data_IF_634713647238
#
_entry.id   IF_634713647238
#
_cell.length_a   1.000
_cell.length_b   1.000
_cell.length_c   1.000
_cell.angle_alpha   90.00
_cell.angle_beta   90.00
_cell.angle_gamma   90.00
#
_symmetry.space_group_name_H-M   'P 1'
#
loop_
_entity.id
_entity.type
_entity.pdbx_description
1 polymer ?
#
# COMPACT_ATOMS: atom_id res chain seq x y z
N UNK A 1 17.21 -19.19 5.00
CA UNK A 1 17.52 -20.74 4.70
C UNK A 1 15.96 -21.44 5.68
N UNK A 2 15.50 -22.07 5.58
CA UNK A 2 15.02 -22.84 6.31
C UNK A 2 16.35 -24.50 6.70
N UNK A 3 16.58 -24.76 7.84
CA UNK A 3 17.10 -25.87 8.31
C UNK A 3 16.42 -27.28 8.24
N UNK A 4 17.08 -28.07 7.53
CA UNK A 4 16.47 -29.47 7.47
C UNK A 4 16.99 -30.28 7.95
N UNK A 5 16.12 -31.10 9.34
CA UNK A 5 16.97 -32.16 9.79
C UNK A 5 16.65 -33.64 9.33
N UNK A 6 15.49 -33.54 8.41
CA UNK A 6 14.97 -34.99 7.86
C UNK A 6 13.99 -35.36 9.20
N UNK A 7 13.90 -34.58 9.75
CA UNK A 7 12.54 -35.66 11.09
C UNK A 7 10.87 -34.62 10.54
N UNK A 8 11.29 -33.66 9.90
CA UNK A 8 10.11 -32.91 9.59
C UNK A 8 9.77 -33.18 8.06
N UNK A 9 9.05 -33.87 7.58
CA UNK A 9 8.49 -33.73 6.29
C UNK A 9 7.62 -32.35 5.35
N UNK A 10 8.31 -31.05 5.25
CA UNK A 10 7.31 -30.17 4.84
C UNK A 10 6.11 -30.72 3.44
N UNK A 11 5.08 -30.22 3.89
CA UNK A 11 3.81 -30.81 2.79
C UNK A 11 4.11 -30.38 1.89
N UNK A 12 3.38 -30.99 1.01
CA UNK A 12 3.04 -30.06 -0.69
C UNK A 12 2.39 -28.68 -0.46
N UNK A 13 2.47 -27.59 -1.02
CA UNK A 13 1.94 -26.07 -0.96
C UNK A 13 0.65 -26.95 -1.45
N UNK A 14 -0.20 -26.53 -0.71
CA UNK A 14 -1.67 -26.46 -1.11
C UNK A 14 -2.38 -25.25 -1.20
N UNK A 15 -3.45 -25.33 -1.76
CA UNK A 15 -4.43 -23.66 -2.23
C UNK A 15 -5.24 -23.49 -1.06
N UNK A 16 -4.68 -22.56 0.39
CA UNK A 16 -5.61 -22.06 1.66
C UNK A 16 -6.92 -22.17 0.65
N UNK A 17 -8.23 -22.59 1.28
CA UNK A 17 -9.54 -22.29 1.64
C UNK A 17 -10.19 -20.65 1.49
N UNK A 18 -10.77 -20.14 0.43
CA UNK A 18 -10.81 -18.86 0.83
C UNK A 18 -11.07 -18.11 1.87
N UNK A 19 -11.59 -18.88 2.74
CA UNK A 19 -12.30 -18.88 4.07
C UNK A 19 -10.79 -18.16 4.87
N UNK A 20 -9.98 -18.97 4.72
CA UNK A 20 -8.45 -18.53 4.96
C UNK A 20 -7.61 -17.40 4.65
N UNK A 21 -7.57 -17.78 3.35
CA UNK A 21 -7.65 -16.02 2.50
C UNK A 21 -8.44 -15.16 2.72
N UNK A 22 -9.40 -14.92 3.00
CA UNK A 22 -10.03 -13.98 3.71
C UNK A 22 -9.89 -13.22 4.59
N UNK A 23 -9.89 -14.02 5.58
CA UNK A 23 -9.16 -13.64 6.99
C UNK A 23 -8.01 -13.59 7.13
N UNK A 24 -6.84 -14.09 6.46
CA UNK A 24 -5.46 -13.23 6.46
C UNK A 24 -5.84 -11.82 5.82
N UNK A 25 -6.52 -11.43 4.76
CA UNK A 25 -6.50 -10.49 4.23
C UNK A 25 -7.67 -9.19 5.11
N UNK A 26 -8.12 -9.42 5.72
CA UNK A 26 -9.41 -8.77 6.81
C UNK A 26 -8.24 -8.66 8.31
N UNK A 27 -7.23 -8.74 8.59
CA UNK A 27 -6.34 -9.25 9.90
C UNK A 27 -5.31 -8.18 9.24
N UNK A 28 -4.66 -8.65 8.25
CA UNK A 28 -3.61 -7.73 6.85
C UNK A 28 -4.14 -6.04 7.09
N UNK A 29 -5.18 -5.89 6.38
CA UNK A 29 -6.02 -4.84 6.17
C UNK A 29 -5.81 -4.35 7.69
N UNK A 30 -6.36 -4.39 8.12
CA UNK A 30 -6.52 -3.74 9.79
C UNK A 30 -5.50 -3.03 10.58
N UNK A 31 -4.56 -4.23 10.19
CA UNK A 31 -3.01 -3.79 10.87
C UNK A 31 -2.32 -2.97 9.90
N UNK A 32 -2.13 -2.90 8.54
CA UNK A 32 -1.48 -1.86 7.73
C UNK A 32 -2.11 -0.91 7.45
N UNK A 33 -3.60 -0.88 7.54
CA UNK A 33 -3.72 0.40 6.80
C UNK A 33 -4.73 1.54 7.93
N UNK A 34 -4.17 1.14 9.28
CA UNK A 34 -4.28 1.91 10.62
C UNK A 34 -3.30 2.62 10.76
N UNK A 35 -2.02 2.14 10.58
CA UNK A 35 -0.45 2.52 10.45
C UNK A 35 -0.68 3.81 9.50
N UNK A 36 -1.35 3.49 8.19
CA UNK A 36 -1.22 4.59 7.05
C UNK A 36 -1.83 5.78 7.70
N UNK A 37 -2.89 5.16 8.53
CA UNK A 37 -4.09 6.57 8.57
C UNK A 37 -3.18 7.00 9.52
N UNK A 38 -2.45 7.00 10.49
CA UNK A 38 -1.31 7.48 11.91
C UNK A 38 -0.38 8.79 10.55
N UNK A 39 0.47 7.86 9.72
CA UNK A 39 0.82 8.56 9.04
C UNK A 39 0.85 9.26 8.20
N UNK A 40 -0.21 9.74 7.94
CA UNK A 40 -1.28 10.36 6.80
C UNK A 40 -1.61 11.76 8.37
N UNK A 41 -2.38 11.02 9.29
CA UNK A 41 -2.68 12.61 9.87
C UNK A 41 -1.37 13.32 10.50
N UNK A 42 0.01 12.58 10.53
CA UNK A 42 1.22 13.34 10.81
C UNK A 42 1.19 14.66 9.59
N UNK A 43 1.49 14.05 8.08
CA UNK A 43 1.47 14.58 6.77
C UNK A 43 0.41 15.69 7.00
N UNK A 44 -0.51 15.48 7.70
CA UNK A 44 -1.78 17.11 8.08
C UNK A 44 -1.02 17.54 8.30
N UNK A 45 -0.66 17.20 9.94
CA UNK A 45 -0.39 18.09 10.84
C UNK A 45 0.85 18.91 10.18
N UNK A 46 1.76 18.32 9.71
CA UNK A 46 3.04 19.04 9.27
C UNK A 46 2.47 20.33 7.88
N UNK A 47 1.71 20.21 6.91
CA UNK A 47 1.18 20.81 6.82
C UNK A 47 0.73 21.96 7.43
N UNK A 48 0.12 22.63 8.71
CA UNK A 48 -0.30 23.14 9.61
C UNK A 48 0.42 24.01 10.03
N UNK A 49 1.74 22.92 10.54
CA UNK A 49 3.30 23.51 11.42
C UNK A 49 4.30 24.08 10.47
N UNK A 50 4.12 23.78 8.90
CA UNK A 50 4.83 23.88 7.76
C UNK A 50 5.95 23.42 8.04
N UNK A 51 5.90 22.16 8.47
CA UNK A 51 7.48 21.26 8.46
C UNK A 51 6.84 19.95 7.08
N UNK A 52 7.17 20.76 5.75
CA UNK A 52 7.10 20.04 4.77
C UNK A 52 7.93 18.80 4.40
N UNK A 53 9.26 19.53 5.09
CA UNK A 53 10.42 18.43 4.77
C UNK A 53 10.30 16.67 6.08
N UNK A 54 10.01 17.36 7.46
CA UNK A 54 9.04 16.00 8.07
C UNK A 54 8.16 15.27 7.67
N UNK A 55 6.72 16.08 7.12
CA UNK A 55 5.65 16.03 6.50
C UNK A 55 5.83 14.63 5.33
N UNK A 56 6.98 15.30 4.63
CA UNK A 56 7.26 14.46 3.09
C UNK A 56 7.45 12.64 3.54
N UNK A 57 8.52 12.74 4.82
CA UNK A 57 8.68 11.58 4.92
C UNK A 57 7.47 11.03 5.26
N UNK A 58 6.42 11.23 6.30
CA UNK A 58 5.41 10.78 6.91
C UNK A 58 4.71 10.10 5.54
N UNK A 59 4.25 11.18 4.49
CA UNK A 59 3.57 11.00 3.28
C UNK A 59 4.00 9.93 2.50
N UNK A 60 5.37 9.80 2.15
CA UNK A 60 5.91 8.59 1.46
C UNK A 60 5.50 7.35 1.86
N UNK A 61 5.97 6.93 3.40
CA UNK A 61 5.62 6.34 4.45
C UNK A 61 4.13 5.44 4.52
N UNK A 62 3.54 6.54 4.20
CA UNK A 62 1.73 6.46 4.14
C UNK A 62 1.61 5.78 2.93
N UNK A 63 2.29 6.34 1.43
CA UNK A 63 1.97 5.87 0.20
C UNK A 63 2.40 4.59 0.55
N UNK A 64 3.86 3.85 1.00
CA UNK A 64 4.11 2.62 0.90
C UNK A 64 3.43 1.54 1.68
N UNK A 65 2.54 2.33 2.59
CA UNK A 65 1.89 1.32 3.56
C UNK A 65 0.16 1.07 2.99
N UNK A 66 0.23 2.20 2.05
CA UNK A 66 -1.14 1.68 1.22
C UNK A 66 -1.25 0.81 0.40
N UNK A 67 -0.09 1.21 -0.63
CA UNK A 67 0.34 0.22 -1.77
C UNK A 67 0.75 -1.54 -0.98
N UNK A 68 1.27 -1.96 -0.01
CA UNK A 68 1.58 -3.00 0.92
C UNK A 68 0.42 -3.36 1.16
N UNK A 69 -0.68 -2.91 1.45
CA UNK A 69 -2.05 -3.21 2.10
C UNK A 69 -2.78 -3.93 0.86
N UNK A 70 -2.82 -3.08 0.36
CA UNK A 70 -3.14 -3.99 -1.04
C UNK A 70 -2.80 -5.12 -1.34
N UNK A 71 -1.48 -4.68 -1.39
CA UNK A 71 -0.82 -6.22 -2.24
C UNK A 71 -0.90 -7.31 -1.22
N UNK A 72 -0.99 -7.12 -0.27
CA UNK A 72 -1.39 -8.27 1.01
C UNK A 72 -3.24 -8.75 0.86
N UNK A 73 -3.62 -7.53 1.22
CA UNK A 73 -5.36 -8.07 0.87
C UNK A 73 -5.26 -8.76 -0.67
N UNK A 74 -4.63 -8.17 -2.05
CA UNK A 74 -5.01 -8.68 -3.36
C UNK A 74 -4.44 -10.33 -3.15
N UNK A 75 -3.26 -10.58 -3.15
CA UNK A 75 -2.41 -11.86 -2.84
C UNK A 75 -1.64 -12.39 -2.00
N UNK A 76 -1.65 -11.66 -0.86
CA UNK A 76 -0.84 -12.28 0.36
C UNK A 76 0.79 -11.87 0.15
N UNK A 77 0.81 -11.26 -0.32
CA UNK A 77 2.46 -11.10 -1.04
C UNK A 77 2.91 -9.67 -0.38
N UNK A 78 3.52 -9.61 0.50
CA UNK A 78 4.42 -8.46 0.92
C UNK A 78 5.93 -7.88 0.02
N UNK A 79 5.93 -7.03 -0.83
CA UNK A 79 6.77 -6.81 -1.53
C UNK A 79 7.99 -6.14 -0.64
N UNK A 80 9.02 -6.50 -1.07
CA UNK A 80 10.53 -6.40 -0.79
C UNK A 80 10.96 -4.87 -0.47
N UNK A 81 10.06 -3.76 -1.51
CA UNK A 81 10.63 -2.76 -2.17
C UNK A 81 9.94 -1.70 -1.23
N UNK A 82 10.50 -0.99 -1.35
CA UNK A 82 10.44 0.43 0.01
C UNK A 82 9.96 1.62 -1.06
N UNK A 83 10.32 1.62 -2.53
CA UNK A 83 10.22 2.68 -3.52
C UNK A 83 9.21 2.67 -4.33
N UNK A 84 8.71 4.23 -4.10
CA UNK A 84 6.92 4.11 -4.48
C UNK A 84 6.83 3.94 -6.38
N UNK A 85 8.10 4.51 -6.73
CA UNK A 85 8.17 3.78 -8.16
C UNK A 85 7.91 2.18 -8.58
N UNK A 86 8.43 1.77 -7.40
CA UNK A 86 8.29 0.32 -8.19
C UNK A 86 7.01 -0.39 -7.38
N UNK A 87 6.72 0.37 -6.45
CA UNK A 87 4.97 -0.17 -5.35
C UNK A 87 3.30 0.74 -6.50
N UNK A 88 3.69 1.11 -6.99
CA UNK A 88 2.83 2.12 -7.78
C UNK A 88 2.27 1.38 -8.65
N UNK A 89 3.38 0.87 -9.99
CA UNK A 89 3.15 0.05 -10.77
C UNK A 89 3.06 -1.29 -10.65
N UNK A 90 3.15 -1.93 -9.38
CA UNK A 90 3.25 -3.34 -8.71
C UNK A 90 1.63 -2.94 -8.61
N UNK A 91 0.71 -2.14 -8.18
CA UNK A 91 -0.43 -2.31 -7.70
C UNK A 91 -1.10 -1.84 -9.03
N UNK A 92 -0.86 -1.41 -10.03
CA UNK A 92 -1.16 -0.69 -11.22
C UNK A 92 -1.88 -1.97 -11.76
N UNK A 93 -0.49 -2.88 -11.81
CA UNK A 93 -0.76 -4.24 -12.75
C UNK A 93 -1.83 -4.95 -12.58
N UNK A 94 -2.09 -5.17 -11.12
CA UNK A 94 -3.79 -5.28 -10.45
C UNK A 94 -4.75 -4.98 -10.53
N UNK A 95 -5.03 -3.88 -10.20
CA UNK A 95 -6.15 -2.63 -10.43
C UNK A 95 -5.54 -1.49 -11.00
N UNK A 96 -6.31 -1.27 -12.08
CA UNK A 96 -6.27 -0.46 -13.70
C UNK A 96 -6.96 1.37 -12.25
N UNK A 97 -7.20 0.70 -10.75
CA UNK A 97 -7.79 1.80 -9.92
C UNK A 97 -6.56 2.81 -9.53
N UNK A 98 -5.35 2.09 -9.42
CA UNK A 98 -4.32 2.89 -9.00
C UNK A 98 -3.56 3.54 -10.30
N UNK A 99 -4.21 3.82 -11.73
CA UNK A 99 -3.66 4.32 -12.82
C UNK A 99 -3.15 5.73 -12.09
N UNK A 100 -4.62 6.43 -11.65
CA UNK A 100 -4.32 7.86 -11.90
C UNK A 100 -3.96 8.94 -10.44
N UNK A 101 -3.21 7.66 -9.98
CA UNK A 101 -3.19 8.25 -8.11
C UNK A 101 -2.10 9.05 -7.57
N UNK A 102 -0.78 8.97 -8.73
CA UNK A 102 0.14 10.00 -9.00
C UNK A 102 0.40 10.52 -10.66
N UNK A 103 -0.84 10.88 -11.18
CA UNK A 103 -0.84 11.47 -12.56
C UNK A 103 0.88 12.56 -12.88
N UNK A 104 1.40 12.42 -13.87
CA UNK A 104 2.50 13.04 -14.15
C UNK A 104 2.67 14.21 -15.59
N UNK A 105 0.86 14.39 -15.44
CA UNK A 105 0.46 15.29 -16.63
C UNK A 105 1.87 16.70 -17.02
N UNK A 106 2.51 17.39 -16.14
CA UNK A 106 2.97 18.44 -15.81
C UNK A 106 4.58 17.80 -15.42
N UNK A 107 5.17 19.22 -15.84
CA UNK A 107 6.56 18.81 -14.97
C UNK A 107 6.32 19.11 -13.18
N UNK A 108 5.48 19.96 -13.19
CA UNK A 108 5.56 20.49 -11.94
C UNK A 108 4.89 18.82 -10.70
N UNK A 109 3.97 18.16 -11.40
CA UNK A 109 3.42 16.86 -10.74
C UNK A 109 4.63 15.72 -10.96
N UNK A 110 5.32 15.68 -11.79
CA UNK A 110 6.58 14.95 -11.66
C UNK A 110 7.80 15.43 -10.44
N UNK A 111 8.29 17.02 -10.49
CA UNK A 111 8.83 17.13 -9.15
C UNK A 111 8.20 16.88 -8.19
N UNK A 112 6.95 17.25 -8.02
CA UNK A 112 5.97 17.06 -6.57
C UNK A 112 6.76 15.49 -6.28
N UNK A 113 6.35 14.47 -7.11
CA UNK A 113 6.29 12.85 -7.10
C UNK A 113 7.76 12.75 -7.10
N UNK A 114 8.72 12.85 -7.39
CA UNK A 114 10.22 12.97 -7.33
C UNK A 114 10.61 13.39 -5.60
N UNK A 115 10.12 14.02 -5.25
CA UNK A 115 10.09 15.05 -4.32
C UNK A 115 9.89 14.05 -2.83
N UNK A 116 8.38 13.82 -3.12
CA UNK A 116 8.12 12.87 -2.23
C UNK A 116 8.63 11.62 -2.03
N UNK A 117 8.96 10.68 -3.57
CA UNK A 117 10.41 9.64 -3.74
C UNK A 117 11.18 9.68 -2.86
N UNK A 118 12.21 11.13 -3.05
CA UNK A 118 13.80 10.77 -2.21
C UNK A 118 13.29 11.15 -0.92
N UNK A 119 11.96 12.00 0.07
CA UNK A 119 11.69 12.04 1.04
C UNK A 119 12.32 11.03 2.24
N UNK A 120 11.68 9.66 1.98
CA UNK A 120 12.25 8.46 2.68
C UNK A 120 13.82 8.47 3.00
N UNK A 121 15.19 9.09 1.99
CA UNK A 121 16.43 9.02 2.72
C UNK A 121 16.22 10.37 2.76
N UNK A 122 16.26 11.60 1.85
CA UNK A 122 16.83 12.64 2.11
C UNK A 122 15.91 13.53 2.98
N UNK A 123 14.93 13.44 3.60
CA UNK A 123 14.22 14.42 4.65
C UNK A 123 15.00 13.95 6.01
N UNK A 124 15.54 12.99 5.87
CA UNK A 124 16.52 12.12 7.18
C UNK A 124 17.82 13.08 7.12
N UNK A 125 18.80 12.65 6.09
CA UNK A 125 19.96 12.91 6.04
C UNK A 125 20.20 14.08 4.98
N UNK A 126 19.44 15.02 4.07
CA UNK A 126 20.01 16.01 3.63
C UNK A 126 19.44 17.23 3.89
N UNK A 127 20.34 17.78 4.40
CA UNK A 127 20.58 19.09 5.24
C UNK A 127 19.47 19.83 4.25
N UNK A 128 19.87 19.80 2.61
CA UNK A 128 19.63 20.68 1.82
C UNK A 128 18.45 20.42 0.91
N UNK A 129 17.48 19.20 1.76
CA UNK A 129 16.29 18.54 0.71
C UNK A 129 14.92 19.25 1.46
N UNK A 130 14.83 20.55 0.46
CA UNK A 130 13.31 21.66 0.54
C UNK A 130 12.26 20.99 0.21
N UNK A 131 11.18 21.66 0.56
CA UNK A 131 9.66 21.12 -0.47
C UNK A 131 8.84 22.71 -0.29
N UNK A 132 8.85 22.86 -1.35
CA UNK A 132 7.72 23.88 -1.35
C UNK A 132 6.52 23.70 -0.55
N UNK A 133 5.48 25.00 -0.59
CA UNK A 133 4.08 24.64 0.24
C UNK A 133 3.11 24.12 -1.52
N UNK A 134 3.30 24.66 -2.13
CA UNK A 134 2.89 24.19 -3.41
C UNK A 134 3.39 22.24 -3.81
N UNK A 135 4.46 22.36 -4.14
CA UNK A 135 4.72 20.58 -3.73
C UNK A 135 4.09 19.71 -2.91
N UNK A 136 4.00 20.44 -1.78
CA UNK A 136 3.95 19.46 -0.53
C UNK A 136 2.03 19.27 -0.26
N UNK A 137 1.20 20.19 -0.91
CA UNK A 137 -0.30 20.52 -1.34
C UNK A 137 -0.81 19.13 -2.24
N UNK A 138 0.22 19.21 -2.77
CA UNK A 138 0.01 18.19 -4.01
C UNK A 138 0.14 16.97 -4.02
N UNK A 139 1.51 16.33 -2.89
CA UNK A 139 1.80 15.24 -2.47
C UNK A 139 0.94 14.82 -1.15
N UNK A 140 0.11 15.70 -0.37
CA UNK A 140 -0.95 15.51 0.37
C UNK A 140 -2.12 14.93 -0.25
N UNK A 141 -2.16 15.89 -1.25
CA UNK A 141 -3.72 15.28 -1.88
C UNK A 141 -3.67 14.08 -2.67
N UNK A 142 -2.39 13.62 -3.05
CA UNK A 142 -2.15 12.73 -4.02
C UNK A 142 -1.91 11.11 -3.35
N UNK A 143 -1.25 11.35 -1.40
CA UNK A 143 -1.55 10.60 -1.06
C UNK A 143 -2.99 10.40 -0.71
N UNK A 144 -3.89 11.31 -0.32
CA UNK A 144 -5.30 10.88 -0.02
C UNK A 144 -5.81 10.56 -0.75
N UNK A 145 -5.83 10.89 -2.01
CA UNK A 145 -6.64 9.91 -3.33
C UNK A 145 -5.95 8.91 -3.69
N UNK A 146 -4.66 8.09 -2.70
CA UNK A 146 -4.04 7.10 -3.05
C UNK A 146 -4.94 6.12 -1.56
N UNK A 147 -5.41 6.89 -0.75
CA UNK A 147 -6.35 5.96 0.65
C UNK A 147 -7.59 5.79 0.11
N UNK A 148 -8.04 6.69 -0.70
CA UNK A 148 -9.70 6.32 -1.06
C UNK A 148 -9.37 5.08 -2.66
N UNK A 149 -8.55 4.87 -3.55
CA UNK A 149 -8.69 4.02 -3.78
C UNK A 149 -7.58 2.51 -3.14
N UNK A 150 -6.96 2.80 -1.86
CA UNK A 150 -6.55 1.35 -1.51
C UNK A 150 -8.21 0.92 -0.34
N UNK A 151 -8.68 2.02 -0.21
CA UNK A 151 -9.73 1.25 0.64
C UNK A 151 -11.19 0.62 -0.23
N UNK A 152 -11.37 1.44 -1.43
CA UNK A 152 -12.11 1.00 -2.51
C UNK A 152 -11.74 -0.04 -2.86
N UNK A 153 -10.28 -0.55 -3.17
CA UNK A 153 -9.88 -1.29 -4.19
C UNK A 153 -9.88 -2.83 -2.97
N UNK A 154 -9.30 -2.65 -1.74
CA UNK A 154 -9.39 -3.30 -0.46
C UNK A 154 -11.05 -4.21 -0.76
N UNK A 155 -12.11 -3.04 -0.43
CA UNK A 155 -13.65 -3.87 -0.06
C UNK A 155 -13.80 -4.69 -1.13
N UNK A 156 -12.92 -4.31 -2.54
CA UNK A 156 -13.57 -4.80 -3.74
C UNK A 156 -13.26 -6.49 -3.72
N UNK A 157 -11.85 -6.50 -3.24
CA UNK A 157 -11.30 -7.70 -3.02
C UNK A 157 -11.68 -8.38 -2.14
N UNK A 158 -11.99 -7.93 -0.87
CA UNK A 158 -12.60 -8.97 0.63
C UNK A 158 -14.10 -9.16 -0.04
N UNK A 159 -15.11 -8.53 -0.61
CA UNK A 159 -16.32 -8.85 -1.08
C UNK A 159 -16.11 -9.85 -2.43
N UNK A 160 -14.66 -9.96 -2.87
CA UNK A 160 -14.67 -11.09 -4.05
C UNK A 160 -14.84 -12.65 -3.60
N UNK A 161 -13.43 -12.42 -1.89
CA UNK A 161 -13.19 -14.03 -1.78
C UNK A 161 -14.79 -14.41 -0.80
N UNK A 162 -15.46 -13.57 -0.30
CA UNK A 162 -17.10 -13.82 0.17
C UNK A 162 -17.95 -14.42 -0.92
N UNK A 163 -17.68 -14.25 -2.57
CA UNK A 163 -18.53 -14.98 -3.44
C UNK A 163 -18.02 -16.33 -3.87
N UNK A 164 -16.25 -16.34 -3.42
CA UNK A 164 -15.39 -17.96 -4.02
C UNK A 164 -15.86 -18.79 -2.74
N UNK A 165 -16.35 -17.82 -1.64
CA UNK A 165 -16.54 -18.99 -0.37
C UNK A 165 -17.95 -19.63 -0.89
N UNK A 166 -18.70 -19.16 -0.89
CA UNK A 166 -20.24 -19.41 -1.41
C UNK A 166 -20.35 -20.49 -2.44
N UNK A 167 -19.11 -20.14 -3.63
CA UNK A 167 -18.24 -21.01 -4.62
C UNK A 167 -18.26 -22.59 -3.97
N UNK A 168 -17.02 -22.34 -3.41
CA UNK A 168 -16.48 -23.28 -2.64
C UNK A 168 -17.86 -24.20 -2.26
N UNK A 169 -18.57 -23.67 -1.08
CA UNK A 169 -19.66 -24.15 -0.28
C UNK A 169 -20.52 -25.22 -1.30
N UNK A 170 -21.60 -24.37 -2.08
CA UNK A 170 -21.80 -24.98 -3.17
C UNK A 170 -21.48 -26.68 -3.75
N UNK A 171 -19.99 -26.12 -4.54
CA UNK A 171 -19.56 -27.49 -5.17
C UNK A 171 -19.37 -28.74 -4.14
N UNK A 172 -18.98 -28.48 -2.75
CA UNK A 172 -18.63 -29.19 -1.37
C UNK A 172 -20.62 -30.08 -1.20
N UNK A 173 -21.49 -29.01 -1.61
CA UNK A 173 -22.85 -29.63 -0.70
C UNK A 173 -23.31 -30.67 -2.26
N UNK A 174 -22.78 -30.39 -3.03
CA UNK A 174 -23.03 -31.21 -4.55
C UNK A 174 -22.06 -32.10 -5.40
N UNK A 175 -21.57 -32.82 -4.19
CA UNK A 175 -20.52 -33.83 -4.27
C UNK A 175 -21.05 -35.06 -3.35
#
# INVERSE_FOLDING_TARGET
>A
LLYDDGTFQIGKPEKLPYREIKQYAEEEYAGCFDMAEGLLRHGKLAQVEKEYKLGSFFLHQACERYYKTYMLVHSGTRPKSHKLEVLGPMAKSRSRGFANVFPVNTPEDREAFDKLCRAYIEARYNRLFTVSEEQYEYMLARTEALREVTIRECAARIAYYDKMIEKEERYATNR
#
